data_IF_256733157951
#
_entry.id   IF_256733157951
#
_cell.length_a   1.000
_cell.length_b   1.000
_cell.length_c   1.000
_cell.angle_alpha   90.00
_cell.angle_beta   90.00
_cell.angle_gamma   90.00
#
_symmetry.space_group_name_H-M   'P 1'
#
loop_
_entity.id
_entity.type
_entity.pdbx_description
1 polymer ?
#
# COMPACT_ATOMS: atom_id res chain seq x y z
N UNK A 1 1.74 -9.41 18.64
CA UNK A 1 2.89 -8.94 17.48
C UNK A 1 2.89 -9.35 16.12
N UNK A 2 1.53 -9.82 15.90
CA UNK A 2 1.72 -9.60 14.46
C UNK A 2 0.97 -8.91 13.83
N UNK A 3 -0.03 -8.17 14.55
CA UNK A 3 -0.18 -6.54 13.95
C UNK A 3 0.68 -5.00 13.83
N UNK A 4 2.09 -5.31 14.64
CA UNK A 4 2.59 -4.00 14.62
C UNK A 4 3.83 -4.52 13.79
N UNK A 5 3.50 -6.00 13.22
CA UNK A 5 4.55 -6.51 12.15
C UNK A 5 6.23 -5.67 13.41
N UNK A 6 6.26 -6.30 14.20
CA UNK A 6 8.08 -5.42 14.89
C UNK A 6 8.06 -3.58 15.14
N UNK A 7 6.79 -3.14 14.56
CA UNK A 7 6.39 -1.92 14.58
C UNK A 7 7.56 -1.08 15.90
N UNK A 8 8.62 -0.44 16.66
CA UNK A 8 8.71 -0.08 17.41
C UNK A 8 7.79 0.94 18.25
N UNK A 9 7.52 1.89 17.31
CA UNK A 9 6.64 3.08 17.72
C UNK A 9 4.97 2.48 17.85
N UNK A 10 4.76 1.19 17.19
CA UNK A 10 3.35 0.79 17.82
C UNK A 10 3.60 0.12 19.07
N UNK A 11 4.70 -0.49 19.12
CA UNK A 11 4.64 -1.08 20.21
C UNK A 11 4.81 -0.41 21.82
N UNK A 12 5.68 1.12 21.42
CA UNK A 12 5.47 2.29 22.33
C UNK A 12 4.00 2.55 22.69
N UNK A 13 3.01 2.95 21.93
CA UNK A 13 1.77 3.11 22.17
C UNK A 13 0.64 2.55 22.24
N UNK A 14 1.29 1.15 21.96
CA UNK A 14 0.57 0.02 22.79
C UNK A 14 1.40 0.00 24.41
N UNK A 15 2.12 -0.12 24.75
CA UNK A 15 2.50 0.29 25.85
C UNK A 15 2.44 1.15 26.73
N UNK A 16 2.24 2.63 26.48
CA UNK A 16 1.92 4.02 26.97
C UNK A 16 -0.01 3.71 27.21
N UNK A 17 -0.64 2.88 25.98
CA UNK A 17 -1.92 2.54 26.35
C UNK A 17 -2.02 1.87 27.49
N UNK A 18 -1.22 0.75 27.64
CA UNK A 18 -0.88 0.09 28.68
C UNK A 18 -1.26 0.31 29.99
N UNK A 19 -0.10 1.74 30.18
CA UNK A 19 -0.07 2.23 31.49
C UNK A 19 -0.97 3.16 31.71
N UNK A 20 -1.77 3.97 30.68
CA UNK A 20 -2.85 4.64 30.76
C UNK A 20 -4.24 3.96 31.66
N UNK A 21 -4.36 2.40 31.61
CA UNK A 21 -5.68 1.51 31.69
C UNK A 21 -5.42 0.76 33.28
N UNK A 22 -6.51 0.72 33.82
CA UNK A 22 -6.23 0.08 34.86
C UNK A 22 -6.33 -1.25 34.89
N UNK A 23 -7.46 -1.96 33.76
CA UNK A 23 -6.89 -3.37 33.53
C UNK A 23 -6.19 -3.89 32.06
N UNK A 24 -5.33 -4.16 32.13
CA UNK A 24 -4.22 -4.80 30.80
C UNK A 24 -4.90 -5.48 29.47
N UNK A 25 -5.79 -6.65 30.65
CA UNK A 25 -6.15 -7.62 29.53
C UNK A 25 -7.84 -7.31 28.87
N UNK A 26 -8.55 -6.37 29.73
CA UNK A 26 -9.53 -5.89 28.60
C UNK A 26 -8.64 -4.72 27.92
N UNK A 27 -7.89 -4.16 28.07
CA UNK A 27 -6.80 -3.04 27.13
C UNK A 27 -6.82 -3.94 25.72
N UNK A 28 -6.24 -5.03 25.88
CA UNK A 28 -5.56 -5.92 25.18
C UNK A 28 -6.95 -6.94 24.14
N UNK A 29 -8.02 -6.71 24.58
CA UNK A 29 -9.07 -7.41 23.97
C UNK A 29 -10.05 -6.39 23.38
N UNK A 30 -9.73 -4.81 23.56
CA UNK A 30 -10.15 -3.61 23.33
C UNK A 30 -9.38 -2.98 22.64
N UNK A 31 -8.39 -3.82 21.43
CA UNK A 31 -7.15 -3.10 21.10
C UNK A 31 -8.17 -2.06 19.74
N UNK A 32 -9.22 -1.97 19.59
CA UNK A 32 -9.91 -1.47 18.76
C UNK A 32 -9.63 0.50 18.92
N UNK A 33 -9.62 0.82 20.30
CA UNK A 33 -9.27 1.90 20.91
C UNK A 33 -7.62 2.45 20.42
N UNK A 34 -6.81 1.06 20.20
CA UNK A 34 -5.40 1.70 19.99
C UNK A 34 -5.38 1.96 18.38
N UNK A 35 -6.14 1.74 17.84
CA UNK A 35 -6.02 1.74 16.32
C UNK A 35 -6.33 3.13 16.22
N UNK A 36 -7.10 4.07 16.91
CA UNK A 36 -7.37 5.13 16.76
C UNK A 36 -5.63 6.02 17.16
N UNK A 37 -5.25 6.04 18.46
CA UNK A 37 -4.55 6.54 19.12
C UNK A 37 -2.99 6.47 18.19
N UNK A 38 -3.43 5.53 17.37
CA UNK A 38 -2.19 5.61 16.31
C UNK A 38 -2.29 5.60 14.94
N UNK A 39 -3.29 5.92 14.44
CA UNK A 39 -4.10 6.55 13.87
C UNK A 39 -4.15 8.04 13.60
N UNK A 40 -4.29 8.61 15.14
CA UNK A 40 -4.03 10.13 14.99
C UNK A 40 -2.39 10.35 15.03
N UNK A 41 -1.34 9.70 16.05
CA UNK A 41 -0.39 9.76 15.73
C UNK A 41 0.21 9.92 14.78
N UNK A 42 -0.12 8.88 13.65
CA UNK A 42 0.57 8.76 11.82
C UNK A 42 0.10 9.78 11.05
N UNK A 43 -1.07 10.06 11.81
CA UNK A 43 -1.49 11.54 10.80
C UNK A 43 -1.03 12.85 11.49
N UNK A 44 -1.03 13.23 12.37
CA UNK A 44 -0.35 13.94 12.88
C UNK A 44 1.06 14.34 13.00
N UNK A 45 2.39 13.12 13.31
CA UNK A 45 3.70 13.23 13.40
C UNK A 45 4.25 12.73 12.33
N UNK A 46 3.28 11.96 11.19
CA UNK A 46 3.72 11.25 9.55
C UNK A 46 3.80 11.78 9.11
N UNK A 47 2.27 12.34 8.57
CA UNK A 47 1.56 13.06 7.39
C UNK A 47 1.45 13.81 7.94
N UNK A 48 1.21 15.13 8.46
CA UNK A 48 0.69 16.71 8.76
C UNK A 48 1.97 17.08 8.83
N UNK A 49 3.16 16.76 9.05
CA UNK A 49 4.15 17.44 8.91
C UNK A 49 4.85 17.29 7.63
N UNK A 50 4.68 16.48 6.74
CA UNK A 50 4.77 16.82 5.20
C UNK A 50 5.02 17.54 4.27
N UNK A 51 5.31 18.39 3.56
CA UNK A 51 5.28 19.28 2.46
C UNK A 51 3.83 18.44 1.80
N UNK A 52 3.05 19.55 1.21
CA UNK A 52 1.88 19.40 0.65
C UNK A 52 1.90 18.68 -1.05
N UNK A 53 3.11 18.68 -1.57
CA UNK A 53 3.45 17.24 -2.49
C UNK A 53 3.77 16.36 -2.21
N UNK A 54 4.82 15.78 -1.14
CA UNK A 54 5.24 14.70 -0.69
C UNK A 54 3.59 14.10 -0.04
N UNK A 55 2.97 14.68 0.82
CA UNK A 55 1.45 14.58 0.99
C UNK A 55 1.01 13.72 0.32
N UNK A 56 0.75 14.35 -0.91
CA UNK A 56 -0.34 14.10 -1.72
C UNK A 56 0.31 13.01 -2.67
N UNK A 57 1.32 12.40 -2.80
CA UNK A 57 2.57 11.47 -3.23
C UNK A 57 2.52 10.23 -2.29
N UNK A 58 2.33 10.18 -1.17
CA UNK A 58 2.10 9.25 -0.01
C UNK A 58 1.10 8.84 -0.19
N UNK A 59 0.05 9.88 -0.36
CA UNK A 59 -1.68 9.42 -0.31
C UNK A 59 -2.11 8.36 -1.90
N UNK A 60 -1.29 9.42 -2.57
CA UNK A 60 -1.19 8.40 -4.13
C UNK A 60 -0.28 7.02 -4.33
N UNK A 61 0.69 6.58 -3.59
CA UNK A 61 1.50 5.38 -3.25
C UNK A 61 0.70 4.15 -2.70
N UNK A 62 -0.26 4.58 -1.39
CA UNK A 62 -1.09 4.14 -0.34
C UNK A 62 -1.94 2.90 -1.44
N UNK A 63 -2.82 3.86 -2.77
CA UNK A 63 -3.34 2.59 -3.62
C UNK A 63 -2.55 1.86 -4.63
N UNK A 64 -1.49 0.74 -4.16
CA UNK A 64 -0.32 0.37 -4.41
C UNK A 64 -0.32 -0.56 -3.15
N UNK A 65 -0.55 -2.03 -3.59
CA UNK A 65 -0.29 -3.14 -2.78
C UNK A 65 1.12 -3.38 -2.17
N UNK A 66 1.86 -3.02 -3.71
CA UNK A 66 3.29 -2.94 -3.43
C UNK A 66 3.99 -2.73 -4.46
N UNK A 67 5.25 -1.73 -4.26
CA UNK A 67 5.83 -0.46 -5.34
C UNK A 67 6.98 -0.78 -5.98
N UNK A 68 7.38 -1.16 -6.68
CA UNK A 68 9.01 -1.05 -7.23
C UNK A 68 9.23 0.41 -7.93
N UNK A 69 10.41 0.85 -8.09
CA UNK A 69 10.77 2.23 -8.38
C UNK A 69 10.25 2.31 -10.13
N UNK A 70 10.57 1.45 -10.81
CA UNK A 70 9.95 1.38 -12.62
C UNK A 70 8.50 1.35 -12.34
N UNK A 71 7.80 0.79 -11.32
CA UNK A 71 5.97 1.19 -11.48
C UNK A 71 5.82 2.26 -11.27
N UNK A 72 6.16 3.02 -10.07
CA UNK A 72 6.10 4.38 -9.71
C UNK A 72 6.23 5.47 -10.53
N UNK A 73 7.30 5.26 -11.09
CA UNK A 73 7.57 6.39 -11.65
C UNK A 73 6.58 6.57 -13.09
N UNK A 74 6.37 4.89 -13.66
CA UNK A 74 5.63 4.98 -14.65
C UNK A 74 4.31 5.82 -14.43
N UNK A 75 3.82 5.22 -13.48
CA UNK A 75 1.64 5.67 -13.15
C UNK A 75 2.10 6.90 -12.05
N UNK A 76 3.05 7.33 -11.53
CA UNK A 76 2.58 8.67 -10.64
C UNK A 76 3.42 9.89 -11.20
N UNK A 77 4.00 9.75 -12.19
CA UNK A 77 5.14 10.88 -13.04
C UNK A 77 6.08 11.55 -11.92
N UNK A 78 7.05 9.87 -11.06
CA UNK A 78 8.11 10.61 -10.23
C UNK A 78 8.95 10.12 -10.68
N UNK A 79 10.27 10.94 -11.13
CA UNK A 79 11.52 10.96 -12.14
C UNK A 79 12.37 10.38 -11.49
N UNK A 80 12.11 10.02 -9.51
CA UNK A 80 13.12 9.31 -9.02
C UNK A 80 12.64 7.96 -8.26
N UNK A 81 12.03 7.34 -8.33
CA UNK A 81 11.30 6.53 -7.39
C UNK A 81 12.27 5.57 -6.18
N UNK A 82 13.68 5.81 -6.71
CA UNK A 82 14.65 4.88 -5.96
C UNK A 82 15.19 5.59 -5.34
N UNK A 83 15.46 6.97 -5.12
CA UNK A 83 15.74 8.02 -3.79
C UNK A 83 14.43 8.25 -3.30
N UNK A 84 13.56 8.28 -3.73
CA UNK A 84 12.06 8.74 -2.69
C UNK A 84 11.69 7.29 -2.05
N UNK A 85 12.17 6.31 -2.09
CA UNK A 85 12.54 5.07 -0.96
C UNK A 85 13.08 4.99 -0.04
N UNK A 86 14.33 5.38 -0.75
CA UNK A 86 15.78 5.73 0.39
C UNK A 86 15.34 6.71 1.27
N UNK A 87 15.01 7.89 0.61
CA UNK A 87 14.26 8.94 1.85
C UNK A 87 13.23 8.41 2.70
N UNK A 88 11.97 7.69 1.74
CA UNK A 88 11.38 7.50 3.01
C UNK A 88 11.46 6.32 4.53
N UNK A 89 12.36 5.38 3.52
CA UNK A 89 13.62 4.29 4.95
C UNK A 89 13.37 5.19 5.60
N UNK A 90 14.54 6.21 5.45
CA UNK A 90 15.76 6.83 6.51
C UNK A 90 14.71 7.63 7.27
N UNK A 91 13.98 8.05 7.04
CA UNK A 91 12.96 9.01 7.67
C UNK A 91 11.85 8.24 8.50
N UNK A 92 11.93 6.66 8.40
CA UNK A 92 11.06 5.77 8.77
C UNK A 92 9.21 5.42 9.04
N UNK A 93 9.31 6.24 7.18
CA UNK A 93 8.10 6.80 6.95
C UNK A 93 7.13 5.35 6.49
N UNK A 94 7.65 4.45 7.82
CA UNK A 94 6.65 2.86 7.35
C UNK A 94 6.49 2.52 6.56
N UNK A 95 7.61 2.34 5.53
CA UNK A 95 7.94 1.42 4.45
C UNK A 95 8.75 0.55 4.48
N UNK A 96 8.56 -0.75 4.54
CA UNK A 96 9.05 -1.91 4.15
C UNK A 96 9.09 -2.32 2.48
N UNK A 97 10.63 -3.00 2.76
CA UNK A 97 11.05 -3.99 1.65
C UNK A 97 10.44 -5.43 1.69
N UNK A 98 10.05 -6.19 0.27
CA UNK A 98 9.28 -7.11 0.89
C UNK A 98 10.43 -8.02 -0.14
N UNK A 99 11.46 -7.37 -0.38
CA UNK A 99 12.77 -8.50 -0.81
C UNK A 99 14.02 -8.32 -0.31
N UNK A 100 15.42 -8.60 -0.89
CA UNK A 100 16.97 -8.33 0.08
C UNK A 100 17.61 -7.67 -1.12
N UNK A 101 16.55 -7.46 -2.27
CA UNK A 101 17.23 -6.77 -2.81
C UNK A 101 16.74 -5.23 -3.29
N UNK A 102 15.70 -4.75 -2.06
CA UNK A 102 14.91 -3.66 -2.24
C UNK A 102 14.38 -3.26 -3.30
N UNK A 103 13.98 -4.03 -4.56
CA UNK A 103 13.24 -3.90 -5.65
C UNK A 103 11.96 -3.67 -4.99
N UNK A 104 11.07 -4.05 -4.38
CA UNK A 104 9.83 -4.43 -4.07
C UNK A 104 9.16 -3.62 -2.15
N UNK A 105 8.76 -2.66 -2.15
CA UNK A 105 8.21 -2.41 -0.93
C UNK A 105 6.80 -2.01 -0.86
N UNK A 106 6.67 -2.27 0.62
CA UNK A 106 4.97 -1.91 0.75
C UNK A 106 4.77 -1.02 1.93
N UNK A 107 3.95 0.25 1.94
CA UNK A 107 3.49 0.32 2.91
C UNK A 107 3.03 -0.44 4.14
N UNK A 108 3.48 -0.30 5.80
CA UNK A 108 3.18 -0.82 7.10
C UNK A 108 1.48 -1.07 6.65
N UNK A 109 0.86 -2.08 7.03
CA UNK A 109 -0.53 -2.12 6.89
C UNK A 109 -1.43 -1.12 7.44
N UNK A 110 -1.22 -0.45 8.86
CA UNK A 110 -1.86 0.64 9.46
C UNK A 110 -2.13 1.84 8.97
N UNK A 111 -0.61 2.00 8.42
CA UNK A 111 -0.12 3.90 7.62
C UNK A 111 -0.80 3.43 6.42
N UNK A 112 -0.71 2.37 5.59
CA UNK A 112 -1.49 2.16 4.40
C UNK A 112 -3.16 2.66 4.53
N UNK A 113 -3.65 2.17 5.51
CA UNK A 113 -5.42 2.28 5.67
C UNK A 113 -5.33 3.67 5.99
N UNK A 114 -4.83 4.25 6.38
CA UNK A 114 -4.72 5.36 7.50
C UNK A 114 -4.69 6.38 5.32
N UNK A 115 -4.24 6.33 4.80
CA UNK A 115 -3.39 6.82 3.98
C UNK A 115 -4.38 6.63 2.43
N UNK A 116 -5.25 5.71 2.55
CA UNK A 116 -5.92 5.47 1.57
C UNK A 116 -7.58 6.20 2.39
N UNK A 117 -7.39 6.06 3.69
CA UNK A 117 -9.07 6.43 3.88
C UNK A 117 -8.54 8.30 3.90
N UNK A 118 -7.70 8.84 3.88
CA UNK A 118 -7.50 10.15 3.65
C UNK A 118 -7.61 10.29 2.00
N UNK A 119 -7.00 9.74 1.10
CA UNK A 119 -6.73 9.84 -0.06
C UNK A 119 -8.38 9.75 -0.57
N UNK A 120 -9.28 8.81 -0.23
CA UNK A 120 -10.63 9.14 -0.57
C UNK A 120 -11.98 10.40 -0.49
N UNK A 121 -11.36 10.64 0.96
CA UNK A 121 -11.60 11.72 1.23
C UNK A 121 -11.18 13.28 0.42
N UNK A 122 -10.36 13.04 0.49
CA UNK A 122 -9.48 14.41 -0.21
C UNK A 122 -9.45 14.63 -2.15
N UNK A 123 -9.18 13.15 -2.54
CA UNK A 123 -9.31 12.89 -3.86
C UNK A 123 -9.85 11.61 -4.32
N UNK A 124 -11.27 11.75 -4.36
CA UNK A 124 -12.47 10.88 -5.21
C UNK A 124 -12.00 10.29 -6.65
N UNK A 125 -11.95 9.32 -6.80
CA UNK A 125 -11.61 8.68 -8.14
C UNK A 125 -10.26 8.57 -8.40
N UNK A 126 -8.99 8.93 -7.04
CA UNK A 126 -7.88 8.84 -8.13
C UNK A 126 -7.47 7.73 -7.74
N UNK A 127 -7.77 6.83 -6.44
CA UNK A 127 -7.74 5.19 -6.47
C UNK A 127 -7.84 4.74 -7.72
N UNK A 128 -9.17 4.86 -8.16
CA UNK A 128 -9.47 3.52 -9.51
C UNK A 128 -8.55 3.93 -10.52
N UNK A 129 -8.34 5.58 -11.07
CA UNK A 129 -7.19 6.19 -12.00
C UNK A 129 -6.18 5.22 -12.13
N UNK A 130 -5.19 5.15 -10.33
CA UNK A 130 -4.08 4.61 -9.99
C UNK A 130 -4.23 3.08 -10.00
N UNK A 131 -4.99 2.58 -9.25
CA UNK A 131 -5.22 1.08 -9.97
C UNK A 131 -5.50 0.60 -11.26
N UNK A 132 -6.05 1.16 -12.30
CA UNK A 132 -6.41 1.04 -13.79
C UNK A 132 -5.01 1.04 -14.09
N UNK A 133 -4.10 1.98 -13.76
CA UNK A 133 -2.91 2.50 -14.74
C UNK A 133 -1.81 1.30 -13.82
N UNK A 134 -1.56 0.98 -12.77
CA UNK A 134 -1.06 0.04 -12.35
C UNK A 134 -1.64 -1.14 -12.99
N UNK A 135 -2.82 -1.77 -13.11
CA UNK A 135 -2.54 -3.14 -14.39
C UNK A 135 -2.44 -3.12 -15.63
N UNK A 136 -2.28 -1.86 -16.57
CA UNK A 136 -2.24 -1.74 -17.61
C UNK A 136 -0.26 -2.27 -17.12
N UNK A 137 0.12 -1.58 -16.54
CA UNK A 137 1.46 -1.85 -16.35
C UNK A 137 2.00 -3.42 -16.04
N UNK A 138 1.13 -4.05 -15.31
CA UNK A 138 1.25 -5.20 -15.02
C UNK A 138 0.88 -6.16 -16.41
N UNK A 139 -0.19 -5.75 -16.98
CA UNK A 139 -0.41 -6.50 -18.53
C UNK A 139 0.94 -6.23 -19.42
N UNK A 140 1.12 -4.95 -20.11
CA UNK A 140 2.57 -4.77 -20.25
C UNK A 140 3.19 -5.62 -20.46
N UNK A 141 4.17 -6.37 -18.93
CA UNK A 141 4.69 -6.83 -18.50
C UNK A 141 4.29 -8.72 -18.50
N UNK A 142 3.31 -8.96 -18.93
CA UNK A 142 2.45 -10.38 -18.85
C UNK A 142 2.04 -10.57 -17.55
N UNK A 143 2.57 -9.91 -16.14
CA UNK A 143 1.81 -10.49 -14.79
C UNK A 143 0.35 -10.15 -14.91
N UNK A 144 -0.26 -11.11 -15.19
CA UNK A 144 -1.78 -11.10 -15.33
C UNK A 144 -2.39 -11.03 -13.89
N UNK A 145 -1.67 -11.85 -13.17
CA UNK A 145 -2.60 -12.03 -11.68
C UNK A 145 -2.63 -10.86 -11.28
N UNK A 146 -1.14 -10.22 -10.88
CA UNK A 146 -1.02 -8.69 -10.34
C UNK A 146 -2.33 -7.56 -11.11
N UNK A 147 -2.03 -7.91 -12.62
CA UNK A 147 -3.12 -6.57 -13.46
C UNK A 147 -4.80 -7.18 -13.20
N UNK A 148 -4.92 -8.40 -12.71
CA UNK A 148 -6.31 -9.01 -12.80
C UNK A 148 -7.13 -8.07 -11.26
N UNK A 149 -5.64 -8.63 -10.00
CA UNK A 149 -5.98 -8.08 -8.68
C UNK A 149 -6.67 -6.69 -8.80
N UNK A 150 -5.31 -5.66 -9.09
CA UNK A 150 -6.05 -4.50 -9.48
C UNK A 150 -7.28 -3.97 -10.38
N UNK A 151 -7.61 -4.55 -11.44
CA UNK A 151 -8.77 -4.41 -11.69
C UNK A 151 -9.95 -4.74 -10.98
N UNK A 152 -10.29 -5.50 -10.51
CA UNK A 152 -10.90 -6.12 -9.81
C UNK A 152 -11.08 -5.03 -8.26
N UNK A 153 -9.97 -4.59 -7.71
CA UNK A 153 -10.43 -3.54 -6.95
C UNK A 153 -10.47 -2.19 -7.46
N UNK A 154 -10.45 -1.77 -8.69
CA UNK A 154 -10.75 -0.91 -9.22
C UNK A 154 -12.16 -0.98 -9.77
N UNK A 155 -13.12 -2.01 -9.35
CA UNK A 155 -14.62 -2.32 -10.44
C UNK A 155 -14.45 -2.89 -11.38
N UNK A 156 -13.36 -2.96 -12.28
CA UNK A 156 -12.72 -3.22 -13.69
C UNK A 156 -13.19 -5.05 -13.93
N UNK A 157 -14.73 -5.42 -13.77
CA UNK A 157 -14.71 -6.64 -13.44
C UNK A 157 -14.96 -7.17 -15.16
N UNK A 158 -15.01 -6.46 -16.31
CA UNK A 158 -15.43 -6.36 -17.66
C UNK A 158 -13.69 -6.74 -18.24
N UNK A 159 -12.90 -5.82 -18.03
CA UNK A 159 -11.89 -5.80 -18.19
C UNK A 159 -11.20 -6.99 -17.51
N UNK A 160 -10.88 -7.34 -16.13
CA UNK A 160 -10.46 -8.54 -15.56
C UNK A 160 -10.73 -9.89 -16.36
N UNK A 161 -12.23 -10.11 -16.80
CA UNK A 161 -12.94 -11.01 -17.46
C UNK A 161 -11.79 -10.94 -18.43
N UNK A 162 -11.69 -10.00 -19.22
CA UNK A 162 -10.70 -9.99 -20.74
C UNK A 162 -9.50 -10.44 -20.29
N UNK A 163 -8.92 -10.19 -19.12
CA UNK A 163 -7.21 -11.01 -18.91
C UNK A 163 -7.29 -12.01 -18.57
N UNK A 164 -8.50 -12.84 -18.13
CA UNK A 164 -8.19 -14.07 -17.80
C UNK A 164 -8.67 -14.76 -18.98
N UNK A 165 -9.55 -14.27 -19.98
CA UNK A 165 -9.81 -15.49 -21.23
C UNK A 165 -8.77 -15.24 -22.01
N UNK A 166 -7.78 -14.02 -21.83
CA UNK A 166 -6.52 -14.06 -22.71
C UNK A 166 -5.41 -14.95 -22.33
N UNK A 167 -5.09 -15.41 -20.87
CA UNK A 167 -4.25 -16.21 -19.99
C UNK A 167 -4.86 -17.44 -20.56
N UNK A 168 -6.36 -18.18 -20.60
CA UNK A 168 -6.52 -19.32 -20.49
C UNK A 168 -6.32 -19.69 -22.48
N UNK A 169 -6.51 -19.20 -23.28
CA UNK A 169 -6.32 -19.22 -24.47
C UNK A 169 -4.48 -19.45 -24.88
N UNK A 170 -3.97 -18.06 -24.16
CA UNK A 170 -2.66 -19.05 -24.38
C UNK A 170 -2.13 -19.92 -23.97
N UNK A 171 -2.73 -20.38 -22.16
CA UNK A 171 -1.80 -21.26 -22.15
C UNK A 171 -2.54 -23.62 -22.92
N UNK A 172 -3.83 -22.84 -23.61
CA UNK A 172 -4.08 -23.96 -24.68
C UNK A 172 -3.54 -24.20 -25.79
N UNK A 173 -3.25 -22.93 -26.09
CA UNK A 173 -2.07 -22.81 -27.78
C UNK A 173 -0.80 -23.51 -27.13
N UNK A 174 -0.20 -22.93 -26.00
CA UNK A 174 1.09 -23.73 -25.49
C UNK A 174 1.16 -25.17 -25.65
N UNK A 175 -0.21 -25.78 -25.36
CA UNK A 175 -0.26 -27.03 -24.87
C UNK A 175 -0.38 -27.96 -25.72
N UNK A 176 -1.21 -27.10 -27.04
CA UNK A 176 -1.44 -28.14 -28.40
C UNK A 176 0.06 -27.97 -29.16
N UNK A 177 0.93 -27.83 -28.57
CA UNK A 177 2.20 -27.92 -29.59
C UNK A 177 3.34 -28.92 -29.10
N UNK A 178 2.76 -29.57 -28.28
CA UNK A 178 3.44 -30.59 -27.49
C UNK A 178 2.95 -32.22 -28.41
#
# INVERSE_FOLDING_TARGET
>A
MERTEGWAAGVVLTGLGLRSEADPEQFARELRGTDRLISEYLSEQALAQQPPERRSLLLRLSVLDRMSAELVESILSVDDATSLFEELERESMFLVALDRRREWFRFHPMFRELLRYRLRAEHPGAATEILTAAADWHIARGDASSAIDYLLEAGSGERAATVISGCGREMLERNDTV
#
